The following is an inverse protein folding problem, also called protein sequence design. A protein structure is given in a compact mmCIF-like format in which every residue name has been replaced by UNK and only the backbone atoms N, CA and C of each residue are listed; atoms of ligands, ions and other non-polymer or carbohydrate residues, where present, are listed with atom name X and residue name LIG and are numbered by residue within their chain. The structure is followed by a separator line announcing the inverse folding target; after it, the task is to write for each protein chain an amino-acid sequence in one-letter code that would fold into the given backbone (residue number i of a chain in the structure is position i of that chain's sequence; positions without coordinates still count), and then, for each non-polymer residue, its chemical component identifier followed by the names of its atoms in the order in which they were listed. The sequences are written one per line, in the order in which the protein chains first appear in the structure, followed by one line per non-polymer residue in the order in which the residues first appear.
data_IF_222971524626
#
_entry.id   IF_222971524626
#
_cell.length_a   1.000
_cell.length_b   1.000
_cell.length_c   1.000
_cell.angle_alpha   90.00
_cell.angle_beta   90.00
_cell.angle_gamma   90.00
#
_symmetry.space_group_name_H-M   'P 1'
#
loop_
_entity.id
_entity.type
_entity.pdbx_description
1 polymer ?
#
# COMPACT_ATOMS: atom_id res chain seq x y z
N UNK A 1 -8.27 -2.95 -7.06
CA UNK A 1 -7.62 -3.67 -5.81
C UNK A 1 -6.49 -2.72 -5.18
N UNK A 2 -6.22 -2.30 -3.81
CA UNK A 2 -4.99 -1.40 -3.27
C UNK A 2 -3.84 -1.87 -3.85
N UNK A 3 -2.84 -0.98 -3.58
CA UNK A 3 -1.06 -1.47 -3.98
C UNK A 3 -0.88 -2.35 -2.54
N UNK A 4 -1.77 -3.73 -2.53
CA UNK A 4 -1.27 -4.38 -1.25
C UNK A 4 -1.64 -6.09 -1.16
N UNK A 5 -1.30 -6.59 -1.49
CA UNK A 5 -1.85 -8.25 -1.36
C UNK A 5 -1.50 -9.31 -0.43
N UNK A 6 -1.55 -10.17 -0.56
CA UNK A 6 -0.70 -11.64 0.10
C UNK A 6 0.19 -12.32 -0.69
N UNK A 7 0.70 -12.89 -0.88
CA UNK A 7 1.74 -14.16 -1.74
C UNK A 7 0.84 -15.41 -1.35
N UNK A 8 0.88 -16.26 -2.00
CA UNK A 8 0.35 -17.78 -1.72
C UNK A 8 1.00 -18.33 -0.57
N UNK A 9 2.16 -18.03 0.20
CA UNK A 9 2.52 -18.40 1.42
C UNK A 9 2.18 -17.83 2.43
N UNK A 10 0.99 -16.51 2.41
CA UNK A 10 0.69 -15.31 3.83
C UNK A 10 1.64 -14.32 3.43
N UNK A 11 2.48 -14.29 3.25
CA UNK A 11 3.40 -13.13 3.38
C UNK A 11 2.71 -11.57 2.66
N UNK A 12 2.94 -10.51 3.52
CA UNK A 12 2.71 -9.71 2.83
C UNK A 12 2.90 -9.28 1.85
N UNK A 13 3.02 -8.38 0.45
CA UNK A 13 3.09 -8.36 -0.80
C UNK A 13 2.89 -6.81 -0.82
N UNK A 14 3.45 -5.36 -1.13
CA UNK A 14 3.52 -4.77 -1.36
C UNK A 14 3.84 -4.43 -3.00
N UNK A 15 3.14 -3.79 -3.52
CA UNK A 15 3.15 -3.36 -4.77
C UNK A 15 3.45 -1.67 -5.29
N UNK A 16 4.24 -1.91 -6.00
CA UNK A 16 4.57 -0.38 -6.98
C UNK A 16 3.59 -0.33 -8.16
N UNK A 17 2.77 0.78 -8.21
CA UNK A 17 2.46 0.69 -9.49
C UNK A 17 2.84 1.95 -10.48
N UNK A 18 3.42 2.73 -10.07
CA UNK A 18 4.48 3.75 -10.26
C UNK A 18 5.95 3.55 -10.13
N UNK A 19 6.79 3.92 -10.50
CA UNK A 19 8.44 3.67 -9.97
C UNK A 19 7.90 4.74 -8.57
N UNK A 20 9.24 3.80 -7.63
CA UNK A 20 9.24 3.92 -6.66
C UNK A 20 8.37 4.74 -5.55
N UNK A 21 6.94 3.80 -6.03
CA UNK A 21 5.80 4.25 -5.09
C UNK A 21 5.89 3.93 -3.22
N UNK A 22 6.45 2.70 -3.33
CA UNK A 22 6.71 2.37 -2.09
C UNK A 22 7.86 3.56 -1.02
N UNK A 23 8.74 3.75 -1.94
CA UNK A 23 9.76 5.04 -1.45
C UNK A 23 9.13 6.10 -0.91
N UNK A 24 8.24 6.17 -1.86
CA UNK A 24 7.62 7.90 -1.89
C UNK A 24 6.77 8.10 -0.89
N UNK A 25 6.16 7.02 -0.98
CA UNK A 25 4.71 7.04 0.46
C UNK A 25 5.51 6.57 1.69
N UNK A 26 6.95 6.08 1.81
CA UNK A 26 7.02 5.53 3.04
C UNK A 26 8.17 6.21 3.71
N UNK A 27 9.10 7.28 3.13
CA UNK A 27 10.16 7.23 3.33
C UNK A 27 10.02 8.61 4.16
N UNK A 28 11.08 8.65 5.23
CA UNK A 28 10.71 9.94 5.97
C UNK A 28 9.25 9.72 7.03
N UNK A 29 8.34 8.69 6.77
CA UNK A 29 7.48 9.06 7.69
C UNK A 29 7.80 7.88 9.15
N UNK A 30 7.45 8.77 9.98
CA UNK A 30 7.55 7.94 11.16
C UNK A 30 6.42 7.93 12.10
N UNK A 31 6.34 6.77 12.76
CA UNK A 31 4.84 6.44 13.80
C UNK A 31 5.58 5.31 14.98
N UNK A 32 4.84 5.06 15.26
CA UNK A 32 4.20 4.24 16.43
C UNK A 32 4.02 2.88 16.09
N UNK A 33 4.58 1.89 16.61
CA UNK A 33 3.84 0.51 17.21
C UNK A 33 3.36 0.07 18.18
N UNK A 34 2.21 0.04 17.82
CA UNK A 34 1.48 -0.18 19.54
C UNK A 34 1.24 -1.87 19.89
N UNK A 35 1.81 -2.27 20.98
CA UNK A 35 1.69 -4.41 21.44
C UNK A 35 1.00 -4.05 22.26
N UNK A 36 -0.16 -4.80 22.38
CA UNK A 36 -0.79 -5.71 23.32
C UNK A 36 -0.47 -7.33 23.43
N UNK A 37 -0.60 -7.96 24.82
CA UNK A 37 0.21 -9.34 25.41
C UNK A 37 -1.41 -10.15 24.70
N UNK A 38 -2.64 -9.30 25.27
CA UNK A 38 -3.78 -10.21 25.28
C UNK A 38 -5.14 -9.09 24.97
N UNK A 39 -6.02 -10.07 24.24
CA UNK A 39 -7.63 -9.35 23.88
C UNK A 39 -8.47 -10.20 24.75
N UNK A 40 -9.58 -9.51 24.86
CA UNK A 40 -10.60 -10.57 25.20
C UNK A 40 -11.48 -10.56 23.38
N UNK A 41 -11.94 -11.53 23.33
CA UNK A 41 -12.47 -11.74 21.76
C UNK A 41 -13.96 -11.14 21.93
N UNK A 42 -14.10 -10.82 20.64
CA UNK A 42 -15.35 -9.76 20.84
C UNK A 42 -16.52 -10.83 20.11
N UNK A 43 -16.22 -11.92 19.96
CA UNK A 43 -17.18 -12.88 19.16
C UNK A 43 -17.63 -12.79 17.61
N UNK A 44 -16.78 -11.52 17.21
CA UNK A 44 -16.89 -11.04 15.95
C UNK A 44 -15.77 -11.23 15.02
N UNK A 45 -16.28 -12.12 13.89
CA UNK A 45 -15.78 -12.86 13.37
C UNK A 45 -15.15 -12.21 11.71
N UNK A 46 -13.72 -11.75 11.96
CA UNK A 46 -13.18 -10.33 10.76
C UNK A 46 -12.79 -11.69 9.53
N UNK A 47 -13.34 -10.52 7.99
CA UNK A 47 -12.74 -11.67 7.03
C UNK A 47 -11.29 -10.91 6.53
N UNK A 48 -10.50 -10.62 7.07
CA UNK A 48 -9.06 -9.98 7.27
C UNK A 48 -8.24 -10.61 7.65
N UNK A 49 -7.23 -11.25 7.06
CA UNK A 49 -6.50 -11.77 7.56
C UNK A 49 -5.53 -11.05 8.73
N UNK A 50 -4.95 -12.25 9.71
CA UNK A 50 -4.13 -11.39 10.80
C UNK A 50 -4.76 -10.36 11.95
N UNK A 51 -6.25 -10.18 11.68
CA UNK A 51 -6.77 -8.95 12.24
C UNK A 51 -7.61 -9.81 12.75
N UNK A 52 -7.48 -9.14 14.76
CA UNK A 52 -8.60 -9.50 15.50
C UNK A 52 -8.98 -8.15 16.24
N UNK A 53 -10.56 -8.60 16.69
CA UNK A 53 -10.97 -7.43 17.57
C UNK A 53 -11.29 -8.25 19.03
N UNK A 54 -11.23 -6.84 20.21
CA UNK A 54 -11.67 -7.06 21.42
C UNK A 54 -13.06 -6.11 22.02
N UNK A 55 -13.96 -6.84 22.31
CA UNK A 55 -14.95 -7.13 23.14
C UNK A 55 -15.08 -5.61 23.94
N UNK A 56 -13.87 -5.47 24.85
CA UNK A 56 -13.43 -4.39 25.66
C UNK A 56 -11.80 -3.64 25.52
N UNK A 57 -11.86 -2.75 25.85
CA UNK A 57 -10.66 -1.84 26.13
C UNK A 57 -9.58 -2.69 26.20
N UNK A 58 -8.20 -2.60 25.85
CA UNK A 58 -7.60 -2.79 25.67
C UNK A 58 -6.32 -1.97 26.13
N UNK A 59 -5.35 -2.07 26.91
CA UNK A 59 -4.09 -1.64 27.19
C UNK A 59 -2.83 -1.89 26.57
N UNK A 60 -2.09 -0.85 26.30
CA UNK A 60 -0.94 -1.51 25.63
C UNK A 60 0.22 -1.56 26.61
N UNK A 61 0.83 -3.07 26.29
CA UNK A 61 1.85 -3.36 27.11
C UNK A 61 3.55 -2.87 26.34
N UNK A 62 3.41 -2.56 25.38
CA UNK A 62 4.58 -1.95 24.67
C UNK A 62 4.60 -1.22 23.56
N UNK A 63 5.83 -0.03 23.20
CA UNK A 63 4.91 0.93 22.52
C UNK A 63 6.68 0.80 21.69
N UNK A 64 6.40 0.80 20.28
CA UNK A 64 8.26 0.61 19.55
C UNK A 64 8.06 2.23 18.77
N UNK A 65 8.66 2.71 18.69
CA UNK A 65 9.07 4.03 17.97
C UNK A 65 9.69 3.60 16.32
N UNK A 66 8.91 4.05 15.29
CA UNK A 66 9.64 3.49 13.98
C UNK A 66 10.25 4.87 13.36
N UNK A 67 11.13 5.23 13.18
CA UNK A 67 11.60 6.65 12.80
C UNK A 67 11.67 6.38 11.35
N UNK A 68 11.46 5.82 10.69
CA UNK A 68 11.79 5.67 9.11
C UNK A 68 10.79 4.23 8.57
N UNK A 69 9.71 4.31 8.23
CA UNK A 69 8.90 3.23 7.85
C UNK A 69 9.44 2.30 6.83
N UNK A 70 10.12 3.24 5.86
CA UNK A 70 10.67 2.54 4.43
C UNK A 70 11.73 2.07 4.87
N UNK A 71 12.57 2.53 5.83
CA UNK A 71 14.02 1.48 6.33
C UNK A 71 13.58 0.31 6.95
N UNK A 72 12.37 0.24 7.80
CA UNK A 72 12.06 -0.79 8.25
C UNK A 72 11.05 -1.75 7.32
N UNK A 73 10.44 -1.42 6.04
CA UNK A 73 9.98 -1.99 5.24
C UNK A 73 10.97 -2.89 4.37
N UNK A 74 12.22 -2.16 3.98
CA UNK A 74 13.21 -2.91 3.35
C UNK A 74 13.92 -3.91 4.18
N UNK A 75 14.14 -3.66 5.18
CA UNK A 75 14.87 -4.71 6.57
C UNK A 75 13.83 -5.41 6.54
N UNK A 76 12.14 -5.63 6.18
CA UNK A 76 11.74 -7.17 6.46
C UNK A 76 11.65 -7.53 5.36
N UNK A 77 12.16 -6.81 3.77
CA UNK A 77 11.98 -7.53 2.23
C UNK A 77 13.52 -8.19 2.63
N UNK A 78 14.27 -7.68 3.10
CA UNK A 78 15.28 -8.57 2.94
C UNK A 78 15.48 -9.45 4.09
N UNK A 79 15.31 -9.63 5.01
CA UNK A 79 14.55 -10.57 6.48
C UNK A 79 13.43 -11.58 5.69
N UNK A 80 13.04 -11.56 4.50
CA UNK A 80 11.76 -12.41 3.76
C UNK A 80 10.43 -12.58 4.71
N UNK A 81 10.01 -11.61 5.18
CA UNK A 81 9.07 -10.89 6.16
C UNK A 81 7.61 -10.91 4.98
N UNK A 82 8.47 -10.06 4.44
CA UNK A 82 7.58 -9.25 3.21
C UNK A 82 7.56 -9.10 1.87
N UNK A 83 7.40 -9.19 0.65
CA UNK A 83 7.63 -9.03 -0.67
C UNK A 83 7.78 -7.20 -1.14
N UNK A 84 8.30 -6.95 -1.96
CA UNK A 84 7.94 -5.74 -2.85
C UNK A 84 8.22 -6.28 -4.07
N UNK A 85 7.29 -5.96 -4.88
CA UNK A 85 6.74 -5.89 -6.86
C UNK A 85 7.22 -4.74 -6.91
N UNK A 86 8.71 -4.49 -7.63
CA UNK A 86 9.11 -3.30 -8.12
C UNK A 86 8.45 -2.89 -9.87
N UNK A 87 8.30 -1.57 -9.59
CA UNK A 87 7.63 -1.45 -10.98
C UNK A 87 8.03 -1.75 -11.69
N UNK A 88 9.71 -1.72 -12.02
CA UNK A 88 10.50 -2.58 -13.09
C UNK A 88 10.05 -3.76 -13.68
N UNK A 89 9.63 -4.88 -12.57
CA UNK A 89 9.40 -6.31 -12.02
C UNK A 89 7.92 -6.70 -12.46
N UNK A 90 7.55 -5.25 -12.70
CA UNK A 90 5.54 -5.93 -12.90
C UNK A 90 5.40 -6.31 -14.49
N UNK A 91 4.53 -7.16 -14.59
CA UNK A 91 4.04 -7.76 -15.67
C UNK A 91 3.92 -6.53 -16.88
N UNK A 92 3.71 -7.07 -17.98
CA UNK A 92 2.98 -6.46 -19.40
C UNK A 92 1.85 -5.74 -18.68
N UNK A 93 1.08 -7.12 -18.66
CA UNK A 93 -0.70 -7.64 -18.59
C UNK A 93 -0.87 -6.11 -17.16
N UNK A 94 0.21 -6.78 -16.10
CA UNK A 94 -0.14 -5.72 -14.92
C UNK A 94 -0.02 -4.46 -15.16
N UNK A 95 0.80 -3.77 -15.98
CA UNK A 95 1.13 -2.59 -16.37
C UNK A 95 -0.24 -2.34 -17.30
N UNK A 96 -0.56 -2.66 -18.02
CA UNK A 96 -1.90 -2.63 -19.03
C UNK A 96 -2.88 -2.17 -18.10
N UNK A 97 -3.32 -3.34 -17.05
CA UNK A 97 -4.01 -3.10 -16.08
C UNK A 97 -4.32 -1.79 -15.40
N UNK A 98 -2.39 -1.89 -14.90
CA UNK A 98 -2.79 -0.20 -14.08
C UNK A 98 -2.99 1.21 -14.99
N UNK A 99 -2.57 1.14 -16.86
CA UNK A 99 -2.90 2.11 -17.28
C UNK A 99 -4.21 2.20 -17.18
N UNK A 100 -5.26 0.97 -17.79
CA UNK A 100 -6.51 1.02 -17.82
C UNK A 100 -7.00 1.82 -16.46
N UNK A 101 -7.11 1.33 -15.16
CA UNK A 101 -7.16 2.00 -14.22
C UNK A 101 -7.10 3.40 -13.68
N UNK A 102 -6.09 3.48 -14.25
CA UNK A 102 -5.38 5.51 -13.81
C UNK A 102 -6.40 6.32 -14.88
N UNK A 103 -5.98 5.33 -15.70
CA UNK A 103 -7.58 6.66 -16.87
C UNK A 103 -8.67 6.63 -16.88
N UNK A 104 -9.52 5.61 -15.72
CA UNK A 104 -10.75 5.80 -15.64
C UNK A 104 -10.78 6.26 -14.46
N UNK A 105 -10.00 6.45 -13.16
CA UNK A 105 -10.00 6.98 -12.25
C UNK A 105 -9.59 8.69 -12.47
N UNK A 106 -8.73 8.73 -13.39
CA UNK A 106 -8.72 10.44 -13.92
C UNK A 106 -9.79 10.87 -14.32
N UNK A 107 -10.64 10.21 -15.22
CA UNK A 107 -11.41 10.40 -15.90
C UNK A 107 -12.74 11.05 -14.69
N UNK A 108 -12.46 9.81 -13.52
CA UNK A 108 -13.78 10.03 -12.49
C UNK A 108 -13.66 11.14 -11.85
N UNK A 109 -12.12 11.33 -11.85
CA UNK A 109 -11.58 12.74 -11.05
C UNK A 109 -12.05 13.96 -11.70
N UNK A 110 -12.90 14.00 -12.87
CA UNK A 110 -13.03 15.69 -12.96
C UNK A 110 -13.32 16.73 -12.19
N UNK A 111 -14.17 16.38 -10.90
CA UNK A 111 -14.44 17.66 -10.03
C UNK A 111 -13.25 17.63 -8.87
N UNK A 112 -12.07 16.81 -9.09
CA UNK A 112 -11.24 16.66 -8.11
C UNK A 112 -9.78 17.00 -9.16
N UNK A 113 -9.71 18.24 -9.41
CA UNK A 113 -8.70 18.82 -9.90
C UNK A 113 -6.92 18.72 -9.63
N UNK A 114 -6.34 18.60 -8.14
CA UNK A 114 -5.71 18.34 -7.34
C UNK A 114 -5.22 16.58 -7.11
N UNK A 115 -6.10 16.24 -7.27
CA UNK A 115 -6.48 14.54 -7.82
C UNK A 115 -5.99 14.29 -9.07
N UNK A 116 -6.49 15.01 -10.24
CA UNK A 116 -6.10 15.07 -11.46
C UNK A 116 -4.48 14.83 -11.58
N UNK A 117 -4.39 16.15 -11.29
CA UNK A 117 -2.85 16.76 -11.12
C UNK A 117 -1.84 15.46 -10.22
N UNK A 118 -2.21 14.94 -9.34
CA UNK A 118 -1.65 13.74 -8.59
C UNK A 118 -1.04 12.53 -9.43
N UNK A 119 -2.46 12.04 -10.21
CA UNK A 119 -2.04 11.20 -11.13
C UNK A 119 -1.22 11.57 -12.48
N UNK A 120 -1.63 12.61 -13.03
CA UNK A 120 -0.50 12.54 -13.64
C UNK A 120 0.82 12.79 -13.85
N UNK A 121 1.39 13.29 -12.51
CA UNK A 121 2.53 13.34 -12.20
C UNK A 121 2.88 12.40 -11.53
N UNK A 122 2.37 11.07 -10.98
CA UNK A 122 2.66 9.95 -10.27
C UNK A 122 3.20 8.78 -11.76
N UNK A 123 1.84 9.01 -12.51
CA UNK A 123 2.03 7.95 -13.80
C UNK A 123 2.54 8.36 -15.15
N UNK A 124 2.64 9.90 -15.37
CA UNK A 124 3.23 9.98 -16.59
C UNK A 124 4.36 9.15 -17.58
N UNK A 125 5.24 8.07 -17.27
CA UNK A 125 5.37 7.21 -17.86
C UNK A 125 4.38 6.21 -18.02
N UNK A 126 2.71 5.99 -17.66
CA UNK A 126 2.00 5.17 -18.23
C UNK A 126 0.76 6.18 -19.21
N UNK A 127 0.54 6.94 -18.57
CA UNK A 127 0.11 7.80 -19.55
C UNK A 127 0.32 8.69 -20.48
N UNK A 128 0.52 8.23 -21.81
CA UNK A 128 0.52 9.06 -23.21
C UNK A 128 -0.64 10.46 -23.08
N UNK A 129 -0.10 11.39 -23.58
CA UNK A 129 -0.34 12.47 -24.05
C UNK A 129 -2.20 12.24 -24.36
N UNK A 130 -2.12 11.28 -25.42
CA UNK A 130 -3.01 10.82 -26.28
C UNK A 130 -4.72 10.64 -25.23
N UNK A 131 -3.92 10.42 -24.15
CA UNK A 131 -4.67 9.94 -22.69
C UNK A 131 -5.51 10.66 -22.25
N UNK A 132 -4.96 11.76 -22.21
CA UNK A 132 -5.09 13.30 -21.43
C UNK A 132 -6.50 13.60 -21.90
N UNK A 133 -6.38 13.47 -23.53
CA UNK A 133 -7.41 14.34 -24.41
C UNK A 133 -9.14 13.58 -24.25
N UNK A 134 -9.49 14.37 -23.56
CA UNK A 134 -11.29 14.06 -23.55
C UNK A 134 -12.09 14.35 -25.55
#
# INVERSE_FOLDING_TARGET
MGPYGFEKDGRLRLEEYYPNAVEQTYKGVSGYIYHVDEIIDSGFELQIPDAATSSAAVEVSRVEWISDAYAEILKAEETGKIAIERFGDVSGKKKEWIKKTIREEFISASDHPDYQHFLKGKFSELLEMEDLTI
#
